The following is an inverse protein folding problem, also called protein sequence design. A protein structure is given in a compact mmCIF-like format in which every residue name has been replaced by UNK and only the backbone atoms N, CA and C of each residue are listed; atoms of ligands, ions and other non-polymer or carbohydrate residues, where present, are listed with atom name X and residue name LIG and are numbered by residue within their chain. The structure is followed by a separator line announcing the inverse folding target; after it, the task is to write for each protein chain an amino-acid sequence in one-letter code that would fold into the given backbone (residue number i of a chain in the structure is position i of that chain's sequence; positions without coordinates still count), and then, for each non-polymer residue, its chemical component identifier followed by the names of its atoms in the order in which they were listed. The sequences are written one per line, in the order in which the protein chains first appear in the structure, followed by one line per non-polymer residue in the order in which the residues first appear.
data_IF_425680391328
#
_entry.id   IF_425680391328
#
_cell.length_a   1.000
_cell.length_b   1.000
_cell.length_c   1.000
_cell.angle_alpha   90.00
_cell.angle_beta   90.00
_cell.angle_gamma   90.00
#
_symmetry.space_group_name_H-M   'P 1'
#
loop_
_entity.id
_entity.type
_entity.pdbx_description
1 polymer ?
#
# COMPACT_ATOMS: atom_id res chain seq x y z
N UNK A 1 -18.16 -8.47 21.54
CA UNK A 1 -17.01 -8.43 22.98
C UNK A 1 -15.91 -8.24 22.17
N UNK A 2 -14.91 -7.34 22.39
CA UNK A 2 -13.95 -6.82 21.69
C UNK A 2 -12.64 -7.66 22.11
N UNK A 3 -12.04 -8.32 21.01
CA UNK A 3 -11.00 -9.22 21.99
C UNK A 3 -9.65 -7.97 22.06
N UNK A 4 -9.54 -7.07 23.35
CA UNK A 4 -8.32 -6.78 23.52
C UNK A 4 -6.80 -6.90 22.74
N UNK A 5 -6.41 -6.20 21.99
CA UNK A 5 -5.36 -6.52 21.30
C UNK A 5 -4.10 -6.82 22.20
N UNK A 6 -3.82 -8.13 22.08
CA UNK A 6 -3.01 -9.04 22.78
C UNK A 6 -1.49 -8.37 22.41
N UNK A 7 -1.33 -8.69 23.65
CA UNK A 7 -0.04 -7.73 24.27
C UNK A 7 1.54 -8.03 23.41
N UNK A 8 1.66 -9.41 22.66
CA UNK A 8 2.27 -9.15 21.35
C UNK A 8 2.70 -8.50 20.47
N UNK A 9 1.03 -7.69 20.10
CA UNK A 9 1.43 -6.52 18.97
C UNK A 9 1.88 -5.50 19.82
N UNK A 10 2.17 -4.99 20.69
CA UNK A 10 2.58 -3.85 21.26
C UNK A 10 4.01 -2.95 20.98
N UNK A 11 4.95 -4.72 20.01
CA UNK A 11 5.88 -4.20 19.67
C UNK A 11 5.97 -3.93 18.13
N UNK A 12 5.02 -3.68 17.49
CA UNK A 12 5.15 -3.38 16.37
C UNK A 12 4.67 -1.95 16.18
N UNK A 13 5.21 -0.65 15.46
CA UNK A 13 4.55 0.72 15.48
C UNK A 13 3.92 1.23 14.80
N UNK A 14 3.43 0.44 14.24
CA UNK A 14 1.96 0.64 12.98
C UNK A 14 0.81 -0.19 13.21
N UNK A 15 0.00 -0.23 13.46
CA UNK A 15 -1.10 -1.04 13.51
C UNK A 15 -2.06 -0.46 12.04
N UNK A 16 -2.44 -1.91 11.48
CA UNK A 16 -3.09 -1.34 9.89
C UNK A 16 -4.03 -2.27 9.94
N UNK A 17 -5.54 -1.27 9.13
CA UNK A 17 -6.82 -1.87 8.77
C UNK A 17 -6.49 -2.71 7.93
N UNK A 18 -6.35 -3.65 7.33
CA UNK A 18 -6.18 -4.59 6.16
C UNK A 18 -6.81 -4.71 5.01
N UNK A 19 -7.21 -4.33 3.73
CA UNK A 19 -8.25 -4.49 2.90
C UNK A 19 -9.94 -3.90 3.61
N UNK A 20 -9.73 -2.49 3.58
CA UNK A 20 -10.84 -1.50 3.95
C UNK A 20 -11.64 -1.26 2.85
N UNK A 21 -12.79 -2.47 2.48
CA UNK A 21 -13.36 -2.49 1.18
C UNK A 21 -14.90 -1.93 1.16
N UNK A 22 -15.14 -1.56 2.50
CA UNK A 22 -16.54 -1.53 2.53
C UNK A 22 -17.03 -0.56 3.47
N UNK A 23 -18.15 0.16 3.48
CA UNK A 23 -18.68 0.71 4.73
C UNK A 23 -18.61 0.67 6.07
N UNK A 24 -18.73 -0.76 5.95
CA UNK A 24 -18.60 -1.49 7.51
C UNK A 24 -16.92 -0.89 8.19
N UNK A 25 -15.99 -1.75 7.28
CA UNK A 25 -14.82 -1.50 7.42
C UNK A 25 -14.26 -0.67 8.03
N UNK A 26 -14.73 0.64 7.12
CA UNK A 26 -14.22 1.84 7.17
C UNK A 26 -14.36 2.36 8.25
N UNK A 27 -16.10 2.22 8.72
CA UNK A 27 -16.51 2.86 9.85
C UNK A 27 -15.81 2.37 11.20
N UNK A 28 -15.39 0.83 11.59
CA UNK A 28 -14.95 0.31 12.25
C UNK A 28 -13.01 0.73 12.57
N UNK A 29 -12.58 0.76 11.33
CA UNK A 29 -11.34 1.77 11.51
C UNK A 29 -11.34 3.14 11.59
N UNK A 30 -12.10 3.43 11.56
CA UNK A 30 -12.03 5.33 11.81
C UNK A 30 -12.30 5.42 13.43
N UNK A 31 -13.50 4.79 13.59
CA UNK A 31 -13.92 3.91 15.19
C UNK A 31 -12.60 3.90 16.55
N UNK A 32 -11.84 3.35 16.01
CA UNK A 32 -10.60 2.66 16.63
C UNK A 32 -9.07 3.30 16.49
N UNK A 33 -8.53 3.94 17.91
CA UNK A 33 -7.69 4.85 18.05
C UNK A 33 -6.26 3.99 17.55
N UNK A 34 -6.27 2.56 18.35
CA UNK A 34 -5.06 1.84 17.70
C UNK A 34 -4.53 1.69 16.75
N UNK A 35 -5.70 1.81 15.20
CA UNK A 35 -5.12 1.94 14.13
C UNK A 35 -5.02 3.04 13.40
N UNK A 36 -3.17 2.76 12.70
CA UNK A 36 -2.57 4.21 12.51
C UNK A 36 -2.65 3.93 11.14
N UNK A 37 -2.94 3.25 10.03
CA UNK A 37 -3.17 2.91 8.71
C UNK A 37 -4.36 2.40 7.96
N UNK A 38 -4.92 3.03 7.50
CA UNK A 38 -5.66 1.80 6.58
C UNK A 38 -5.10 1.95 5.10
N UNK A 39 -5.26 1.02 4.58
CA UNK A 39 -5.18 -0.17 3.59
C UNK A 39 -6.56 -0.25 2.61
N UNK A 40 -6.55 0.23 1.39
CA UNK A 40 -7.93 0.15 0.74
C UNK A 40 -7.88 -0.66 -0.80
N UNK A 41 -7.91 -1.65 -1.29
CA UNK A 41 -8.07 -2.24 -2.67
C UNK A 41 -8.77 -1.06 -3.61
N UNK A 42 -8.17 -0.57 -4.70
CA UNK A 42 -9.17 0.12 -5.91
C UNK A 42 -9.12 -0.50 -7.47
N UNK A 43 -9.69 -0.38 -7.53
CA UNK A 43 -10.26 -1.10 -8.71
C UNK A 43 -11.58 -0.24 -9.53
N UNK A 44 -12.00 -0.37 -10.53
CA UNK A 44 -13.22 0.68 -11.44
C UNK A 44 -14.28 0.06 -11.52
N UNK A 45 -15.16 0.47 -11.30
CA UNK A 45 -16.55 0.42 -11.19
C UNK A 45 -17.19 -0.46 -12.36
N UNK A 46 -17.52 -1.84 -12.76
CA UNK A 46 -18.48 -2.43 -13.83
C UNK A 46 -19.72 -1.56 -13.78
N UNK A 47 -19.96 -1.47 -15.18
CA UNK A 47 -21.17 -0.82 -15.67
C UNK A 47 -22.51 -1.35 -15.37
N UNK A 48 -22.64 -2.06 -14.85
CA UNK A 48 -23.57 -2.79 -14.04
C UNK A 48 -23.91 -2.89 -12.61
N UNK A 49 -23.39 -2.12 -11.83
CA UNK A 49 -23.42 -1.60 -10.24
C UNK A 49 -25.10 -0.62 -10.36
N UNK A 50 -25.94 -0.82 -9.55
CA UNK A 50 -26.91 0.13 -9.56
C UNK A 50 -26.78 0.56 -8.81
N UNK A 51 -27.07 2.01 -8.87
CA UNK A 51 -26.72 3.64 -7.82
C UNK A 51 -25.18 3.68 -8.15
N UNK A 52 -24.23 3.35 -8.74
CA UNK A 52 -23.28 3.76 -8.98
C UNK A 52 -22.96 4.58 -10.82
N UNK A 53 -22.09 5.62 -10.55
CA UNK A 53 -22.20 6.38 -11.84
C UNK A 53 -20.61 5.22 -12.25
N UNK A 54 -21.05 4.92 -13.90
CA UNK A 54 -20.07 3.72 -14.85
C UNK A 54 -18.85 4.85 -14.51
N UNK A 55 -17.80 3.69 -14.38
CA UNK A 55 -16.88 4.09 -14.26
C UNK A 55 -15.93 5.36 -13.63
N UNK A 56 -16.32 4.98 -11.65
CA UNK A 56 -15.59 5.28 -10.97
C UNK A 56 -14.63 4.71 -10.23
N UNK A 57 -13.65 5.00 -9.41
CA UNK A 57 -13.05 3.93 -8.70
C UNK A 57 -14.07 4.14 -7.88
N UNK A 58 -13.93 2.45 -6.92
CA UNK A 58 -14.75 1.53 -6.06
C UNK A 58 -13.46 1.04 -5.27
N UNK A 59 -14.01 0.76 -4.20
CA UNK A 59 -12.91 0.22 -3.07
C UNK A 59 -13.47 -2.06 -3.11
N UNK A 60 -13.08 -2.49 -3.55
CA UNK A 60 -13.06 -3.95 -4.12
C UNK A 60 -11.84 -4.88 -4.10
N UNK A 61 -11.94 -5.69 -3.94
CA UNK A 61 -11.23 -6.85 -4.40
C UNK A 61 -10.94 -7.96 -5.14
N UNK A 62 -10.55 -8.43 -6.28
CA UNK A 62 -10.47 -9.65 -7.20
C UNK A 62 -10.60 -10.39 -6.49
N UNK A 63 -11.86 -11.41 -6.45
CA UNK A 63 -12.86 -11.24 -8.15
C UNK A 63 -13.75 -10.76 -7.89
N UNK A 64 -14.53 -10.04 -6.77
CA UNK A 64 -15.15 -9.22 -6.29
C UNK A 64 -15.05 -7.82 -7.13
N UNK A 65 -16.07 -7.53 -7.54
CA UNK A 65 -16.18 -6.12 -8.37
C UNK A 65 -17.27 -5.23 -8.19
N UNK A 66 -18.15 -5.61 -6.98
CA UNK A 66 -18.92 -4.70 -6.51
C UNK A 66 -18.31 -4.60 -5.20
N UNK A 67 -18.73 -3.09 -4.65
CA UNK A 67 -18.43 -2.74 -3.51
C UNK A 67 -19.53 -1.71 -3.17
N UNK A 68 -20.06 -1.20 -1.73
CA UNK A 68 -20.70 -0.47 -1.35
C UNK A 68 -19.79 0.87 -1.11
N UNK A 69 -18.68 1.07 -1.64
CA UNK A 69 -17.84 2.03 -0.80
C UNK A 69 -17.14 2.67 -2.08
N UNK A 70 -17.46 3.37 -2.48
CA UNK A 70 -16.62 4.33 -3.46
C UNK A 70 -14.93 5.20 -2.76
N UNK A 71 -14.32 5.29 -3.82
CA UNK A 71 -13.37 6.18 -3.54
C UNK A 71 -13.22 7.38 -2.57
N UNK A 72 -14.18 8.08 -3.54
CA UNK A 72 -14.74 9.54 -3.13
C UNK A 72 -15.54 9.59 -1.71
N UNK A 73 -16.52 8.35 -1.49
CA UNK A 73 -16.87 8.05 0.04
C UNK A 73 -15.94 7.88 0.81
N UNK A 74 -14.90 6.99 0.62
CA UNK A 74 -13.81 6.97 1.15
C UNK A 74 -13.07 8.14 1.75
N UNK A 75 -12.89 9.40 0.86
CA UNK A 75 -11.70 10.07 1.29
C UNK A 75 -12.93 11.19 1.72
N UNK A 76 -13.82 10.92 1.42
CA UNK A 76 -14.87 11.91 2.58
C UNK A 76 -14.91 11.75 3.64
N UNK A 77 -15.01 10.45 4.38
CA UNK A 77 -14.80 10.10 5.68
C UNK A 77 -13.08 10.26 6.08
N UNK A 78 -11.89 10.00 5.46
CA UNK A 78 -10.33 10.41 6.18
C UNK A 78 -10.19 11.88 5.90
N UNK A 79 -11.35 12.19 5.40
CA UNK A 79 -10.65 14.09 5.72
C UNK A 79 -11.81 15.22 5.66
N UNK A 80 -11.55 15.80 6.80
CA UNK A 80 -12.32 17.16 6.76
C UNK A 80 -12.19 18.41 6.59
N UNK A 81 -13.70 19.10 5.67
CA UNK A 81 -13.26 20.11 5.38
C UNK A 81 -12.64 21.62 6.10
N UNK A 82 -12.22 22.55 5.32
CA UNK A 82 -11.78 23.27 5.91
C UNK A 82 -12.36 24.82 5.69
N UNK A 83 -12.08 25.67 6.33
CA UNK A 83 -13.00 27.21 5.80
C UNK A 83 -12.32 27.57 4.70
N UNK A 84 -11.60 27.01 4.12
CA UNK A 84 -11.33 28.02 2.77
C UNK A 84 -11.52 26.48 1.59
N UNK A 85 -12.71 25.70 1.80
CA UNK A 85 -12.85 24.64 0.68
C UNK A 85 -11.90 23.47 0.36
N UNK A 86 -10.40 23.81 0.94
CA UNK A 86 -9.68 22.97 0.83
C UNK A 86 -10.36 21.23 2.24
N UNK A 87 -9.36 20.39 2.22
CA UNK A 87 -9.41 19.04 2.96
C UNK A 87 -8.48 18.42 3.21
N UNK A 88 -8.62 18.61 4.76
CA UNK A 88 -7.36 18.23 5.60
C UNK A 88 -7.14 16.24 5.90
N UNK A 89 -6.51 15.64 5.52
CA UNK A 89 -6.56 13.93 5.90
C UNK A 89 -6.47 13.98 7.46
N UNK A 90 -7.39 13.26 8.37
CA UNK A 90 -7.29 13.83 9.34
C UNK A 90 -6.77 13.18 10.69
N UNK A 91 -7.02 11.19 10.69
CA UNK A 91 -5.89 10.91 11.68
C UNK A 91 -5.41 9.89 11.09
N UNK A 92 -5.04 9.14 10.09
CA UNK A 92 -4.28 7.59 9.41
C UNK A 92 -3.72 8.22 8.34
N UNK A 93 -2.77 7.30 8.39
CA UNK A 93 -1.91 7.18 6.82
C UNK A 93 -3.45 5.92 5.68
N UNK A 94 -3.03 6.60 4.16
CA UNK A 94 -4.31 5.85 3.33
C UNK A 94 -3.44 5.38 2.18
N UNK A 95 -3.67 3.93 2.45
CA UNK A 95 -2.77 2.97 1.01
C UNK A 95 -3.11 3.08 0.66
N UNK A 96 -3.63 3.02 -1.05
CA UNK A 96 -4.52 3.12 -1.92
C UNK A 96 -3.87 1.97 -2.90
N UNK A 97 -4.08 0.14 -2.77
CA UNK A 97 -3.45 -0.51 -3.87
C UNK A 97 -4.25 -0.46 -4.88
N UNK A 98 -4.06 -0.45 -6.05
CA UNK A 98 -4.56 -0.46 -7.35
C UNK A 98 -4.34 -1.80 -7.47
N UNK A 99 -5.98 -2.53 -7.82
CA UNK A 99 -5.37 -3.96 -8.39
C UNK A 99 -5.63 -3.56 -9.79
N UNK A 100 -5.63 -3.11 -10.85
CA UNK A 100 -6.11 -2.37 -11.87
C UNK A 100 -5.42 -0.78 -12.50
N UNK A 101 -5.20 -0.53 -13.70
CA UNK A 101 -4.45 0.36 -14.36
C UNK A 101 -5.65 1.53 -14.37
N UNK A 102 -6.53 1.00 -14.89
CA UNK A 102 -7.91 2.16 -15.11
C UNK A 102 -8.20 2.43 -14.40
N UNK A 103 -8.24 2.42 -12.92
CA UNK A 103 -8.77 2.93 -11.41
C UNK A 103 -7.77 3.97 -11.04
N UNK A 104 -6.19 4.04 -12.12
CA UNK A 104 -5.15 5.15 -11.27
C UNK A 104 -5.99 6.36 -11.69
N UNK A 105 -5.60 6.62 -12.93
CA UNK A 105 -5.64 7.71 -13.15
C UNK A 105 -7.07 8.60 -12.72
N UNK A 106 -8.27 8.11 -12.83
CA UNK A 106 -9.60 8.63 -12.22
C UNK A 106 -9.69 8.78 -10.45
N UNK A 107 -8.67 8.06 -9.72
CA UNK A 107 -8.35 8.12 -8.64
C UNK A 107 -7.68 9.41 -8.16
N UNK A 108 -6.23 9.54 -9.22
CA UNK A 108 -5.30 10.74 -8.65
C UNK A 108 -6.24 11.82 -9.46
N UNK A 109 -7.02 11.96 -10.39
CA UNK A 109 -8.05 12.75 -10.17
C UNK A 109 -9.01 13.46 -9.33
N UNK A 110 -9.57 12.65 -8.43
CA UNK A 110 -10.00 12.54 -7.40
C UNK A 110 -9.80 13.16 -6.11
N UNK A 111 -8.59 12.70 -6.20
CA UNK A 111 -7.70 13.01 -4.92
C UNK A 111 -6.66 14.64 -5.29
N UNK A 112 -6.67 14.91 -6.39
CA UNK A 112 -6.39 15.95 -6.98
C UNK A 112 -7.74 17.68 -6.64
N UNK A 113 -8.76 17.04 -7.29
CA UNK A 113 -10.11 17.72 -7.68
C UNK A 113 -10.50 18.09 -5.35
N UNK A 114 -10.61 17.04 -4.43
CA UNK A 114 -10.76 17.23 -2.90
C UNK A 114 -9.38 18.18 -2.95
N UNK A 115 -8.50 18.59 -3.31
CA UNK A 115 -7.54 19.23 -2.46
C UNK A 115 -7.51 18.66 -1.58
N UNK A 116 -6.49 17.54 -1.27
CA UNK A 116 -6.44 17.04 0.23
C UNK A 116 -5.33 17.58 0.82
N UNK A 117 -4.92 18.42 1.63
CA UNK A 117 -4.08 18.72 2.37
C UNK A 117 -3.74 18.00 3.99
N UNK A 118 -2.30 18.20 4.80
CA UNK A 118 -2.19 17.20 5.95
C UNK A 118 -1.25 17.83 6.41
N UNK A 119 -2.01 18.55 7.87
CA UNK A 119 -1.37 19.05 8.89
C UNK A 119 -0.99 18.02 9.69
N UNK A 120 -1.41 16.67 9.67
CA UNK A 120 -1.19 15.90 10.90
C UNK A 120 0.18 14.63 10.51
N UNK A 121 0.82 15.22 9.27
CA UNK A 121 1.92 14.47 9.17
C UNK A 121 1.46 13.03 8.18
N UNK A 122 0.51 12.71 7.94
CA UNK A 122 -0.09 11.51 7.24
C UNK A 122 0.66 11.20 6.14
N UNK A 123 0.60 10.16 5.67
CA UNK A 123 1.13 9.80 3.90
C UNK A 123 -0.06 9.01 3.33
N UNK A 124 -0.25 9.55 1.83
CA UNK A 124 -1.19 8.55 1.06
C UNK A 124 -0.11 8.22 0.15
N UNK A 125 -0.19 6.91 0.62
CA UNK A 125 0.73 5.99 0.26
C UNK A 125 -0.32 5.15 -1.38
N UNK A 126 0.41 5.47 -2.34
CA UNK A 126 0.56 4.77 -3.86
C UNK A 126 1.13 3.11 -3.66
N UNK A 127 0.11 2.60 -4.18
CA UNK A 127 -0.06 1.40 -4.09
C UNK A 127 0.05 0.37 -5.25
N UNK A 128 1.18 -0.58 -5.62
CA UNK A 128 0.32 -1.65 -6.80
C UNK A 128 1.65 -2.87 -7.12
N UNK A 129 0.90 -4.17 -6.97
CA UNK A 129 1.93 -5.21 -7.75
C UNK A 129 2.00 -4.89 -9.60
N UNK A 130 3.51 -4.50 -9.13
CA UNK A 130 4.17 -4.14 -10.49
C UNK A 130 4.91 -4.72 -11.24
N UNK A 131 5.68 -5.92 -10.49
CA UNK A 131 6.58 -6.53 -10.93
C UNK A 131 5.78 -8.51 -10.54
N UNK A 132 6.73 -8.99 -11.18
CA UNK A 132 5.94 -10.66 -11.32
C UNK A 132 7.15 -11.13 -10.06
N UNK A 133 6.84 -11.80 -9.33
CA UNK A 133 7.52 -12.75 -8.04
C UNK A 133 6.94 -13.93 -8.08
N UNK A 134 7.40 -14.25 -6.43
CA UNK A 134 7.63 -15.86 -6.66
C UNK A 134 6.04 -16.81 -7.18
N UNK A 135 6.50 -17.59 -7.26
CA UNK A 135 5.00 -18.35 -7.84
C UNK A 135 4.73 -18.09 -9.53
N UNK A 136 4.70 -16.59 -9.43
CA UNK A 136 3.88 -15.78 -10.75
C UNK A 136 4.91 -15.58 -11.91
N UNK A 137 6.54 -15.55 -11.73
CA UNK A 137 7.48 -15.29 -12.54
C UNK A 137 7.18 -15.47 -13.86
N UNK A 138 6.34 -16.35 -14.26
CA UNK A 138 6.41 -16.73 -16.15
C UNK A 138 4.79 -15.98 -16.09
N UNK A 139 4.12 -15.32 -15.36
CA UNK A 139 2.76 -14.39 -15.66
C UNK A 139 3.17 -13.58 -16.85
N UNK A 140 2.36 -13.83 -17.60
CA UNK A 140 1.80 -12.88 -18.69
C UNK A 140 2.14 -11.12 -17.85
N UNK A 141 3.01 -10.14 -18.68
CA UNK A 141 3.04 -9.28 -17.72
C UNK A 141 1.12 -8.01 -18.32
N UNK A 142 0.62 -8.36 -19.20
CA UNK A 142 -0.57 -7.80 -19.92
C UNK A 142 -1.71 -8.46 -18.46
N UNK A 143 -1.60 -8.84 -17.63
CA UNK A 143 -2.26 -9.18 -16.53
C UNK A 143 -2.50 -8.88 -15.22
N UNK A 144 -1.17 -7.79 -15.39
CA UNK A 144 -0.30 -6.82 -14.27
C UNK A 144 -0.89 -5.30 -14.79
N UNK A 145 -0.43 -4.86 -13.64
CA UNK A 145 -0.65 -3.41 -13.38
C UNK A 145 0.77 -2.80 -13.66
N UNK A 146 0.73 -2.14 -15.23
CA UNK A 146 1.91 -2.15 -15.58
C UNK A 146 3.24 -0.65 -15.43
N UNK A 147 3.93 -1.06 -14.83
CA UNK A 147 5.00 -0.41 -13.93
C UNK A 147 5.09 0.81 -14.32
N UNK A 148 5.07 0.81 -15.88
CA UNK A 148 5.68 2.33 -16.64
C UNK A 148 4.78 3.18 -16.40
N UNK A 149 3.53 2.60 -16.50
CA UNK A 149 2.54 3.82 -16.49
C UNK A 149 2.18 4.01 -15.35
N UNK A 150 2.17 3.29 -14.13
CA UNK A 150 2.23 3.31 -12.81
C UNK A 150 2.68 4.47 -12.46
N UNK A 151 4.10 4.18 -11.96
CA UNK A 151 5.18 4.81 -11.73
C UNK A 151 5.79 6.12 -12.60
N UNK A 152 5.18 6.58 -13.53
CA UNK A 152 5.04 7.78 -14.42
C UNK A 152 3.64 8.60 -14.32
N UNK A 153 2.67 7.88 -13.81
CA UNK A 153 1.34 8.85 -13.21
C UNK A 153 1.46 9.48 -12.00
N UNK A 154 2.04 8.27 -11.33
CA UNK A 154 2.02 8.62 -9.98
C UNK A 154 3.18 9.83 -9.49
N UNK A 155 4.11 9.37 -10.20
CA UNK A 155 5.37 10.81 -10.04
C UNK A 155 5.25 12.02 -10.87
N UNK A 156 4.16 11.97 -11.97
CA UNK A 156 3.77 13.02 -12.54
C UNK A 156 2.34 14.30 -11.71
N UNK A 157 1.43 13.76 -10.93
CA UNK A 157 0.84 13.61 -10.05
C UNK A 157 1.59 14.17 -8.60
N UNK A 158 2.68 13.49 -8.15
CA UNK A 158 3.31 14.22 -6.90
C UNK A 158 4.22 15.48 -7.28
N UNK A 159 5.00 15.04 -8.35
CA UNK A 159 5.64 16.32 -8.76
C UNK A 159 4.20 17.63 -8.16
N UNK A 160 3.26 17.59 -9.44
CA UNK A 160 2.27 18.43 -9.36
C UNK A 160 2.04 19.23 -8.31
N UNK A 161 1.87 17.91 -7.24
CA UNK A 161 0.88 18.65 -5.82
C UNK A 161 1.89 19.32 -4.89
N UNK A 162 3.13 18.63 -4.91
CA UNK A 162 4.18 19.19 -4.50
C UNK A 162 4.98 20.27 -4.75
N UNK A 163 4.56 20.52 -5.81
CA UNK A 163 5.21 22.33 -6.09
C UNK A 163 4.03 23.14 -6.11
N UNK A 164 3.16 22.68 -4.98
CA UNK A 164 2.40 24.18 -4.45
C UNK A 164 2.79 23.96 -2.92
N UNK A 165 3.36 25.65 -2.72
CA UNK A 165 4.18 25.98 -1.15
C UNK A 165 3.12 25.50 -0.17
N UNK A 166 2.16 25.33 -0.29
CA UNK A 166 0.84 25.24 0.84
C UNK A 166 0.49 23.81 0.87
N UNK A 167 0.73 23.34 0.02
CA UNK A 167 0.66 21.65 -0.16
C UNK A 167 1.36 20.69 0.42
N UNK A 168 0.78 20.48 1.81
CA UNK A 168 2.33 19.50 2.59
C UNK A 168 1.80 17.86 2.80
N UNK A 169 0.71 17.70 1.65
CA UNK A 169 0.35 16.21 1.71
C UNK A 169 2.11 15.40 1.08
N UNK A 170 2.26 14.61 1.95
CA UNK A 170 3.67 13.71 1.54
C UNK A 170 3.00 12.05 0.71
N UNK A 171 3.57 11.89 -0.28
CA UNK A 171 3.34 10.78 -1.06
C UNK A 171 4.20 9.52 -0.69
N UNK A 172 4.09 8.83 -0.71
CA UNK A 172 5.00 7.34 -0.73
C UNK A 172 4.70 6.65 -1.86
N UNK A 173 5.81 5.87 -2.22
CA UNK A 173 4.96 4.71 -3.40
C UNK A 173 5.52 3.45 -2.34
N UNK A 174 4.70 2.34 -2.68
CA UNK A 174 4.69 0.92 -2.11
C UNK A 174 4.44 0.30 -2.89
N UNK A 175 5.90 -0.32 -4.02
CA UNK A 175 5.71 -0.83 -5.10
C UNK A 175 6.16 -2.24 -4.20
N UNK A 176 5.21 -3.54 -5.21
CA UNK A 176 4.98 -4.95 -4.69
C UNK A 176 4.94 -5.78 -5.93
N UNK A 177 5.05 -6.72 -5.76
CA UNK A 177 4.81 -8.21 -6.58
C UNK A 177 3.68 -9.20 -6.64
N UNK A 178 3.42 -8.97 -8.02
CA UNK A 178 2.50 -10.27 -8.47
C UNK A 178 2.92 -11.72 -7.71
N UNK A 179 1.88 -12.46 -6.82
CA UNK A 179 2.85 -13.58 -6.08
C UNK A 179 1.99 -14.20 -6.34
N UNK A 180 2.20 -15.69 -6.05
CA UNK A 180 2.01 -16.88 -5.48
C UNK A 180 2.21 -17.33 -3.96
N UNK A 181 1.74 -16.79 -2.87
CA UNK A 181 2.05 -17.16 -1.43
C UNK A 181 2.15 -18.62 -1.15
N UNK A 182 1.83 -19.78 -1.92
CA UNK A 182 1.89 -20.86 -1.91
C UNK A 182 3.66 -21.11 -2.45
N UNK A 183 4.16 -20.70 -3.09
CA UNK A 183 5.13 -20.53 -3.68
C UNK A 183 6.16 -21.15 -2.24
N UNK A 184 7.59 -21.98 -2.76
CA UNK A 184 8.38 -22.81 -1.34
C UNK A 184 9.57 -22.16 -1.54
N UNK A 185 10.03 -21.24 -2.66
CA UNK A 185 11.36 -20.90 -3.05
C UNK A 185 11.34 -19.09 -2.70
N UNK A 186 10.51 -18.64 -2.25
CA UNK A 186 10.49 -17.42 -2.05
C UNK A 186 10.97 -16.16 -2.75
N UNK A 187 11.51 -15.14 -2.10
CA UNK A 187 12.09 -13.96 -2.61
C UNK A 187 13.42 -15.07 -3.39
N UNK A 188 14.04 -14.75 -4.16
CA UNK A 188 15.36 -14.34 -4.87
C UNK A 188 15.99 -13.00 -5.21
N UNK A 189 16.95 -12.91 -5.16
CA UNK A 189 18.04 -11.68 -5.86
C UNK A 189 17.44 -11.13 -6.67
N UNK A 190 16.99 -11.81 -7.75
CA UNK A 190 16.41 -11.55 -9.25
C UNK A 190 15.31 -10.53 -8.87
N UNK A 191 14.28 -10.83 -8.02
CA UNK A 191 13.46 -9.89 -7.70
C UNK A 191 13.96 -8.77 -6.88
N UNK A 192 14.84 -8.34 -6.42
CA UNK A 192 15.22 -7.22 -6.07
C UNK A 192 15.85 -6.81 -7.25
N UNK A 193 16.75 -7.32 -8.02
CA UNK A 193 17.12 -6.70 -8.71
C UNK A 193 16.30 -5.68 -9.88
N UNK A 194 15.22 -6.78 -10.14
CA UNK A 194 14.15 -5.52 -10.94
C UNK A 194 13.21 -4.74 -10.60
N UNK A 195 13.48 -4.89 -9.14
CA UNK A 195 12.85 -3.37 -8.39
C UNK A 195 13.87 -2.39 -8.36
N UNK A 196 15.40 -2.64 -8.38
CA UNK A 196 16.45 -1.92 -8.45
C UNK A 196 16.31 -0.95 -9.87
N UNK A 197 16.15 -2.16 -11.14
CA UNK A 197 15.84 -1.22 -12.45
C UNK A 197 14.81 -0.66 -12.39
N UNK A 198 13.38 -0.38 -11.98
CA UNK A 198 12.34 0.33 -11.68
C UNK A 198 12.72 1.95 -10.62
N UNK A 199 13.65 1.92 -10.15
CA UNK A 199 14.00 2.55 -8.99
C UNK A 199 15.32 3.80 -9.72
N UNK A 200 16.24 2.93 -10.51
CA UNK A 200 16.86 3.61 -11.18
C UNK A 200 16.55 4.06 -12.67
N UNK A 201 15.70 3.58 -13.08
CA UNK A 201 15.25 4.03 -14.84
C UNK A 201 13.83 5.80 -14.37
N UNK A 202 13.58 5.41 -13.35
CA UNK A 202 12.87 6.63 -12.63
C UNK A 202 13.36 7.20 -11.35
N UNK A 203 14.71 7.23 -11.27
CA UNK A 203 15.61 7.66 -10.38
C UNK A 203 14.40 8.17 -8.93
N UNK A 204 13.83 7.42 -8.72
CA UNK A 204 13.08 7.53 -7.30
C UNK A 204 13.60 7.79 -5.79
N UNK A 205 15.09 7.29 -6.01
CA UNK A 205 15.85 7.42 -4.97
C UNK A 205 16.43 8.95 -5.01
N UNK A 206 16.06 9.81 -6.13
CA UNK A 206 16.47 11.19 -5.93
C UNK A 206 15.68 12.12 -5.89
N UNK A 207 14.12 11.88 -5.98
CA UNK A 207 12.75 12.64 -5.46
C UNK A 207 12.68 12.80 -4.02
N UNK A 208 12.67 14.16 -4.33
CA UNK A 208 13.00 14.78 -2.76
C UNK A 208 11.53 14.44 -1.59
N UNK A 209 10.45 14.03 -2.26
CA UNK A 209 9.39 13.90 -1.82
C UNK A 209 8.39 12.31 -2.27
N UNK A 210 9.58 11.52 -2.53
CA UNK A 210 9.05 10.24 -2.53
C UNK A 210 9.96 8.92 -1.76
N UNK A 211 9.28 8.54 -0.72
CA UNK A 211 9.56 7.75 0.03
C UNK A 211 9.36 6.16 -1.23
N UNK A 212 10.20 5.60 -1.02
CA UNK A 212 10.37 3.62 -1.69
C UNK A 212 10.22 2.62 -0.35
N UNK A 213 8.47 2.03 -0.57
CA UNK A 213 8.39 0.84 0.56
C UNK A 213 8.20 -0.16 -0.33
N UNK A 214 9.20 -1.19 -0.31
CA UNK A 214 9.06 -2.45 -0.80
C UNK A 214 7.95 -3.24 -0.23
N UNK A 215 6.74 -3.77 -1.08
CA UNK A 215 5.39 -4.36 -0.42
C UNK A 215 5.90 -5.77 -0.98
N UNK A 216 6.26 -6.78 0.25
CA UNK A 216 6.53 -7.57 0.26
C UNK A 216 5.48 -8.85 0.59
N UNK A 217 5.66 -10.12 -0.14
CA UNK A 217 4.03 -10.92 0.93
C UNK A 217 4.87 -11.80 2.12
N UNK A 218 4.29 -11.66 3.73
CA UNK A 218 5.42 -11.72 4.64
C UNK A 218 5.72 -12.99 4.43
N UNK A 219 5.26 -14.30 3.79
CA UNK A 219 5.23 -15.60 4.18
C UNK A 219 6.01 -16.35 3.09
N UNK A 220 6.14 -15.29 1.77
CA UNK A 220 7.27 -15.44 1.31
C UNK A 220 8.89 -14.80 1.15
N UNK A 221 8.87 -13.80 1.60
CA UNK A 221 9.70 -13.17 2.97
C UNK A 221 10.40 -13.93 3.97
N UNK A 222 9.41 -14.58 4.72
CA UNK A 222 10.11 -15.48 5.62
C UNK A 222 10.95 -16.77 5.07
N UNK A 223 10.47 -17.10 3.76
CA UNK A 223 11.74 -18.49 2.96
C UNK A 223 13.12 -17.52 2.71
N UNK A 224 13.03 -16.59 2.52
CA UNK A 224 14.36 -15.77 1.80
C UNK A 224 14.12 -14.19 2.58
N UNK A 225 14.31 -13.69 3.95
CA UNK A 225 14.77 -12.88 4.39
C UNK A 225 15.61 -11.82 3.99
N UNK A 226 16.72 -12.33 3.05
CA UNK A 226 18.03 -12.00 2.91
C UNK A 226 17.73 -11.51 1.52
N UNK A 227 16.95 -11.77 1.07
CA UNK A 227 17.05 -11.33 -0.72
C UNK A 227 16.67 -10.09 -1.16
N UNK A 228 16.17 -9.14 -0.28
CA UNK A 228 16.12 -7.84 -0.05
C UNK A 228 17.62 -6.64 0.15
N UNK A 229 18.79 -7.35 0.66
CA UNK A 229 19.49 -6.76 1.69
C UNK A 229 20.46 -6.04 0.45
N UNK A 230 20.58 -6.39 -0.44
CA UNK A 230 21.65 -5.47 -1.27
C UNK A 230 20.60 -4.20 -1.69
N UNK A 231 18.98 -4.55 -1.84
CA UNK A 231 18.24 -3.03 -1.87
C UNK A 231 18.62 -2.00 -0.90
N UNK A 232 18.23 -2.76 0.43
CA UNK A 232 18.25 -1.69 1.64
C UNK A 232 19.17 -1.31 1.97
N UNK A 233 20.32 -1.97 1.38
CA UNK A 233 22.12 -1.00 1.23
C UNK A 233 21.80 -0.30 0.48
N UNK A 234 21.60 -0.35 -0.76
CA UNK A 234 21.72 0.37 -1.82
C UNK A 234 20.75 1.54 -1.54
N UNK A 235 19.91 1.51 -1.19
CA UNK A 235 18.72 2.46 -1.04
C UNK A 235 18.33 2.80 0.62
N UNK A 236 19.16 3.64 1.22
CA UNK A 236 19.14 3.77 2.60
C UNK A 236 17.78 4.41 3.37
N UNK A 237 17.30 4.96 2.62
CA UNK A 237 16.15 5.45 2.95
C UNK A 237 15.04 4.93 2.33
N UNK A 238 14.98 3.36 1.79
CA UNK A 238 13.76 2.65 1.55
C UNK A 238 13.11 1.87 2.80
N UNK A 239 12.13 1.48 3.25
CA UNK A 239 11.67 0.42 3.81
C UNK A 239 10.55 -0.89 2.93
N UNK A 240 10.23 -1.48 4.29
CA UNK A 240 9.94 -2.95 3.76
C UNK A 240 8.11 -2.98 4.56
N UNK A 241 7.21 -3.34 3.60
CA UNK A 241 6.09 -3.28 4.10
C UNK A 241 6.19 -4.64 4.30
N UNK A 242 5.48 -5.98 5.27
CA UNK A 242 5.73 -7.21 4.59
C UNK A 242 4.00 -7.39 4.90
N UNK A 243 3.53 -7.92 4.06
CA UNK A 243 1.85 -8.41 3.84
C UNK A 243 1.28 -9.38 4.36
N UNK A 244 0.36 -9.72 4.29
CA UNK A 244 -0.73 -11.18 3.83
C UNK A 244 -1.87 -10.73 3.22
N UNK A 245 -2.31 -11.57 1.99
CA UNK A 245 -3.27 -11.32 1.45
C UNK A 245 -4.64 -11.43 1.78
N UNK A 246 -5.52 -10.63 1.05
CA UNK A 246 -6.98 -11.17 1.35
C UNK A 246 -7.31 -12.58 0.95
N UNK A 247 -7.43 -13.24 1.80
CA UNK A 247 -7.91 -15.01 1.76
C UNK A 247 -6.93 -15.65 1.70
N UNK A 248 -5.45 -14.94 1.70
CA UNK A 248 -4.16 -16.02 2.44
C UNK A 248 -4.33 -16.48 3.87
N UNK A 249 -4.06 -17.37 4.42
CA UNK A 249 -3.69 -17.76 5.73
C UNK A 249 -3.21 -16.92 6.40
N UNK A 250 -3.32 -16.86 7.37
CA UNK A 250 -2.47 -15.90 8.89
C UNK A 250 -1.42 -16.36 8.87
N UNK A 251 0.07 -15.45 8.82
CA UNK A 251 1.06 -15.72 8.93
C UNK A 251 1.68 -16.38 10.17
N UNK A 252 2.34 -17.05 10.46
CA UNK A 252 2.29 -17.64 11.85
C UNK A 252 3.57 -16.67 12.72
N UNK A 253 3.06 -16.03 14.01
CA UNK A 253 3.54 -15.51 14.64
C UNK A 253 5.24 -15.08 14.86
N UNK A 254 5.25 -16.13 15.02
CA UNK A 254 6.78 -17.24 14.70
C UNK A 254 7.98 -16.74 13.79
N UNK A 255 6.75 -16.99 12.27
CA UNK A 255 7.60 -16.35 11.52
C UNK A 255 7.98 -15.17 11.39
N UNK A 256 7.16 -14.15 11.51
CA UNK A 256 6.68 -12.53 11.66
C UNK A 256 8.47 -12.06 12.63
N UNK A 257 7.98 -12.47 13.85
CA UNK A 257 9.05 -12.34 14.54
C UNK A 257 10.55 -13.10 14.09
N UNK A 258 11.00 -13.94 13.15
CA UNK A 258 11.89 -14.27 12.51
C UNK A 258 12.48 -13.17 11.91
N UNK A 259 11.56 -12.57 10.91
CA UNK A 259 11.40 -11.69 9.88
C UNK A 259 11.76 -10.25 10.45
N UNK A 260 11.20 -9.96 11.29
CA UNK A 260 11.67 -8.82 12.35
C UNK A 260 13.11 -8.75 13.10
N UNK A 261 13.09 -10.05 13.83
CA UNK A 261 14.73 -10.13 14.08
C UNK A 261 15.69 -9.69 13.54
N UNK A 262 15.36 -11.14 11.89
CA UNK A 262 16.47 -10.47 11.18
C UNK A 262 17.26 -9.19 10.46
N UNK A 263 15.57 -8.46 10.56
CA UNK A 263 16.53 -7.18 9.42
C UNK A 263 16.71 -5.97 10.86
N UNK A 264 16.20 -6.42 11.93
CA UNK A 264 16.81 -5.51 13.62
C UNK A 264 18.49 -5.94 13.35
N UNK A 265 18.71 -7.50 13.27
CA UNK A 265 19.84 -7.84 13.17
C UNK A 265 21.22 -7.41 11.90
N UNK A 266 20.71 -6.72 11.07
CA UNK A 266 21.32 -6.04 9.92
C UNK A 266 21.05 -4.12 10.37
N UNK A 267 20.33 -3.77 11.41
CA UNK A 267 20.20 -2.63 12.01
C UNK A 267 19.00 -1.61 11.54
N UNK A 268 18.32 -2.40 10.56
CA UNK A 268 17.13 -2.09 9.80
C UNK A 268 15.83 -2.08 10.91
N UNK A 269 16.62 -1.83 12.24
CA UNK A 269 14.61 -1.78 13.13
C UNK A 269 13.56 -1.00 12.94
N UNK A 270 13.50 0.10 12.08
CA UNK A 270 12.34 0.94 11.78
C UNK A 270 12.51 1.00 10.35
N UNK A 271 12.71 -0.21 9.70
CA UNK A 271 12.45 0.24 8.19
C UNK A 271 11.76 -1.27 7.88
N UNK A 272 10.81 -1.64 8.89
CA UNK A 272 9.89 -2.74 8.72
C UNK A 272 9.05 -2.70 8.95
N UNK A 273 7.66 -2.72 8.35
CA UNK A 273 6.48 -3.01 9.05
C UNK A 273 5.66 -3.98 8.35
N UNK A 274 4.77 -3.88 9.47
CA UNK A 274 3.27 -5.32 9.08
C UNK A 274 2.20 -4.77 8.83
N UNK A 275 1.64 -5.23 7.92
CA UNK A 275 0.39 -5.64 7.50
C UNK A 275 -0.28 -6.77 7.20
N UNK A 276 -0.47 -7.61 8.35
CA UNK A 276 -0.76 -9.28 8.07
C UNK A 276 -1.63 -9.41 8.88
N UNK A 277 -2.36 -10.56 8.24
CA UNK A 277 -3.11 -11.15 9.35
C UNK A 277 -2.38 -12.29 10.28
N UNK A 278 -2.28 -12.60 11.17
CA UNK A 278 -1.58 -12.94 11.92
C UNK A 278 -2.32 -14.33 12.79
N UNK A 279 -1.87 -15.32 13.00
CA UNK A 279 -2.49 -16.23 13.68
C UNK A 279 -2.39 -16.14 15.02
N UNK A 280 -3.36 -16.80 15.96
CA UNK A 280 -3.51 -16.37 17.15
C UNK A 280 -3.73 -17.45 18.11
#
# INVERSE_FOLDING_TARGET
MMTAVSPELDEFPSVWAHAVNSVEKLMAAMSDQAITSIECDVMMSEPTVPNLEDGVPILSHPPFRQGDLTLGKLLDTVTEPTEDGTRNLITKHLKLDFKEIQALKPSLQLLQKMEIYNPYQKVVILNADILPGPGKRALDPTVMVPADEFVTCCLNYIEMETSHPDKAAKFAFSLGYRCDYTNTDGYLASDAVAMKDIVEQYQLHSKQHVTITLALNARLLARNMSAFDSFLEDYATSNVLAWTGSGEPPIPLEEMHAIKTYYVSKGMVDRIEFDCCIEK
#
